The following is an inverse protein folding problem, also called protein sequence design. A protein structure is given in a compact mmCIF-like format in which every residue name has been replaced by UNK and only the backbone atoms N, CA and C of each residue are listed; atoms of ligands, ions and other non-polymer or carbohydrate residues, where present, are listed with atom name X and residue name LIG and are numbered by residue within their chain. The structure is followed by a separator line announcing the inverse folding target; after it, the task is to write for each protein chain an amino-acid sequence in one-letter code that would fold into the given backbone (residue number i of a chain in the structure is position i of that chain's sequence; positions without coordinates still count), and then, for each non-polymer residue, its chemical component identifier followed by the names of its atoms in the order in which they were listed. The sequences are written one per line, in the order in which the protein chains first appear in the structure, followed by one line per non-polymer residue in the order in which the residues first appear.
data_IF_815313029165
#
_entry.id   IF_815313029165
#
_cell.length_a   1.000
_cell.length_b   1.000
_cell.length_c   1.000
_cell.angle_alpha   90.00
_cell.angle_beta   90.00
_cell.angle_gamma   90.00
#
_symmetry.space_group_name_H-M   'P 1'
#
loop_
_entity.id
_entity.type
_entity.pdbx_description
1 polymer ?
#
# COMPACT_ATOMS: atom_id res chain seq x y z
N UNK A 1 -27.48 -15.99 6.90
CA UNK A 1 -27.08 -15.81 7.75
C UNK A 1 -26.15 -14.39 7.34
N UNK A 2 -26.25 -13.03 7.83
CA UNK A 2 -25.60 -12.10 7.64
C UNK A 2 -24.24 -11.67 7.77
N UNK A 3 -23.85 -11.90 6.52
CA UNK A 3 -22.44 -11.48 6.24
C UNK A 3 -21.44 -10.01 6.88
N UNK A 4 -21.00 -10.28 8.05
CA UNK A 4 -20.65 -8.67 8.89
C UNK A 4 -19.56 -8.48 8.19
N UNK A 5 -19.35 -7.67 7.16
CA UNK A 5 -18.33 -7.52 6.51
C UNK A 5 -17.62 -6.72 7.58
N UNK A 6 -15.98 -7.12 7.26
CA UNK A 6 -15.45 -6.59 8.46
C UNK A 6 -15.16 -5.10 8.09
N UNK A 7 -14.97 -4.32 10.35
CA UNK A 7 -15.51 -2.75 10.34
C UNK A 7 -14.57 -1.73 9.41
N UNK A 8 -13.46 -2.68 9.49
CA UNK A 8 -12.50 -1.80 7.81
C UNK A 8 -13.55 -1.44 6.79
N UNK A 9 -14.16 -2.73 6.37
CA UNK A 9 -14.76 -1.93 5.12
C UNK A 9 -16.28 -1.23 5.61
N UNK A 10 -16.29 -1.47 6.69
CA UNK A 10 -17.54 -0.10 6.95
C UNK A 10 -17.07 1.74 7.10
N UNK A 11 -16.11 1.62 7.52
CA UNK A 11 -15.40 3.01 7.67
C UNK A 11 -14.49 3.70 6.51
N UNK A 12 -13.72 2.72 5.69
CA UNK A 12 -13.57 2.76 4.66
C UNK A 12 -12.06 3.99 4.77
N UNK A 13 -11.67 4.19 6.16
CA UNK A 13 -10.13 5.05 6.73
C UNK A 13 -9.87 4.66 7.72
N UNK A 14 -8.40 4.48 8.02
CA UNK A 14 -7.79 3.79 9.05
C UNK A 14 -8.47 4.52 10.80
N UNK A 15 -8.37 3.91 11.71
CA UNK A 15 -8.57 3.68 13.00
C UNK A 15 -7.50 4.70 13.61
N UNK A 16 -6.33 4.74 13.68
CA UNK A 16 -5.34 5.83 13.52
C UNK A 16 -5.56 7.25 13.13
N UNK A 17 -6.55 7.11 11.68
CA UNK A 17 -6.46 8.70 11.41
C UNK A 17 -7.93 9.34 12.05
N UNK A 18 -8.61 8.12 12.32
CA UNK A 18 -9.70 8.66 13.51
C UNK A 18 -9.81 9.57 14.50
N UNK A 19 -8.14 8.51 15.43
CA UNK A 19 -7.71 9.04 16.70
C UNK A 19 -6.84 10.42 16.76
N UNK A 20 -6.61 10.83 15.82
CA UNK A 20 -5.33 12.14 15.21
C UNK A 20 -6.48 12.98 15.88
N UNK A 21 -5.69 14.34 16.73
CA UNK A 21 -6.05 15.43 17.44
C UNK A 21 -6.86 16.26 16.69
N UNK A 22 -6.41 16.60 14.72
CA UNK A 22 -7.31 17.57 14.17
C UNK A 22 -8.38 16.32 13.20
N UNK A 23 -8.88 15.42 13.67
CA UNK A 23 -9.65 14.24 12.85
C UNK A 23 -10.80 15.13 12.78
N UNK A 24 -11.23 14.85 11.50
CA UNK A 24 -12.89 15.62 10.80
C UNK A 24 -13.39 14.72 11.33
N UNK A 25 -14.42 15.14 12.02
CA UNK A 25 -15.82 14.81 12.64
C UNK A 25 -16.49 13.81 11.58
N UNK A 26 -16.53 12.46 11.64
CA UNK A 26 -17.20 11.08 10.71
C UNK A 26 -18.29 11.72 10.86
N UNK A 27 -19.26 11.30 10.12
CA UNK A 27 -20.73 11.60 9.84
C UNK A 27 -21.16 9.75 9.93
N UNK A 28 -21.22 9.17 10.92
CA UNK A 28 -21.95 7.76 11.03
C UNK A 28 -22.92 7.30 9.63
N UNK A 29 -23.87 8.30 9.19
CA UNK A 29 -25.01 8.01 8.55
C UNK A 29 -24.46 8.33 7.17
N UNK A 30 -23.29 9.05 6.78
CA UNK A 30 -23.15 9.62 5.53
C UNK A 30 -21.53 8.50 4.95
N UNK A 31 -21.01 8.19 6.25
CA UNK A 31 -19.83 7.61 5.79
C UNK A 31 -18.77 8.40 5.52
N UNK A 32 -17.40 8.06 5.22
CA UNK A 32 -16.58 8.49 4.69
C UNK A 32 -16.49 8.88 3.36
N UNK A 33 -15.75 10.63 3.07
CA UNK A 33 -16.09 10.44 1.37
C UNK A 33 -14.70 9.70 0.51
N UNK A 34 -14.95 9.53 -0.69
CA UNK A 34 -14.44 8.19 -1.27
C UNK A 34 -12.97 8.79 -1.37
N UNK A 35 -12.58 10.50 -1.69
CA UNK A 35 -10.91 11.51 -1.71
C UNK A 35 -10.03 10.28 -0.19
N UNK A 36 -11.46 10.69 1.01
CA UNK A 36 -10.36 10.49 1.78
C UNK A 36 -10.17 8.60 2.16
N UNK A 37 -10.88 7.76 1.60
CA UNK A 37 -10.60 6.91 1.25
C UNK A 37 -9.61 6.26 0.77
N UNK A 38 -9.48 6.84 -0.46
CA UNK A 38 -8.03 6.86 -1.04
C UNK A 38 -7.02 7.63 -0.87
N UNK A 39 -7.03 8.39 -0.04
CA UNK A 39 -5.98 9.22 0.96
C UNK A 39 -5.30 8.31 2.07
N UNK A 40 -6.17 7.68 3.13
CA UNK A 40 -5.97 6.88 3.47
C UNK A 40 -5.30 5.44 2.99
N UNK A 41 -5.57 4.99 2.37
CA UNK A 41 -5.27 3.66 1.59
C UNK A 41 -3.94 4.17 0.83
N UNK A 42 -3.49 5.12 0.26
CA UNK A 42 -2.52 5.76 0.16
C UNK A 42 -1.43 5.96 1.19
N UNK A 43 -2.00 6.53 2.14
CA UNK A 43 -0.87 6.52 3.26
C UNK A 43 -0.27 4.96 3.98
N UNK A 44 -1.03 4.22 4.23
CA UNK A 44 -1.04 3.06 4.71
C UNK A 44 -0.09 2.21 4.33
N UNK A 45 -0.61 2.13 2.42
CA UNK A 45 0.51 1.89 1.65
C UNK A 45 1.76 2.44 1.77
N UNK A 46 1.92 3.45 2.08
CA UNK A 46 3.09 4.34 2.28
C UNK A 46 4.07 3.87 3.37
N UNK A 47 3.25 3.92 4.54
CA UNK A 47 3.99 3.34 5.89
C UNK A 47 4.02 1.65 5.78
N UNK A 48 3.43 0.57 4.94
CA UNK A 48 3.73 -0.59 4.59
C UNK A 48 4.91 -0.58 4.32
N UNK A 49 5.10 -0.28 2.71
CA UNK A 49 6.44 -0.21 1.67
C UNK A 49 7.02 0.35 2.45
N UNK A 50 7.56 1.29 3.10
CA UNK A 50 8.95 1.92 4.13
C UNK A 50 9.00 1.51 5.34
N UNK A 51 8.48 0.21 6.11
CA UNK A 51 8.43 -0.66 6.86
C UNK A 51 9.67 -1.43 6.40
N UNK A 52 10.41 -1.89 7.10
CA UNK A 52 10.54 -3.36 7.44
C UNK A 52 10.76 -4.72 8.23
N UNK A 53 10.77 -5.60 7.51
CA UNK A 53 10.34 -7.05 8.15
C UNK A 53 11.28 -6.83 9.42
N UNK A 54 11.05 -7.05 10.56
CA UNK A 54 11.02 -7.52 12.25
C UNK A 54 11.66 -5.85 12.83
N UNK A 55 10.90 -4.72 12.03
CA UNK A 55 10.55 -3.60 12.80
C UNK A 55 9.91 -3.22 13.56
N UNK A 56 8.26 -4.48 13.39
CA UNK A 56 7.47 -3.96 14.07
C UNK A 56 7.26 -5.24 15.31
N UNK A 57 6.99 -4.85 16.18
CA UNK A 57 6.99 -5.82 17.33
C UNK A 57 5.80 -6.75 17.44
N UNK A 58 4.98 -6.05 16.93
CA UNK A 58 3.39 -6.86 17.24
C UNK A 58 2.97 -7.08 15.75
N UNK A 59 4.03 -6.93 14.77
CA UNK A 59 3.93 -7.75 13.28
C UNK A 59 5.11 -8.09 13.11
N UNK A 60 5.45 -9.04 13.21
CA UNK A 60 7.20 -9.36 12.34
C UNK A 60 7.26 -9.28 11.46
N UNK A 61 6.53 -9.60 10.33
CA UNK A 61 6.49 -9.88 9.19
C UNK A 61 5.77 -8.80 8.21
N UNK A 62 5.60 -7.60 9.10
CA UNK A 62 5.41 -6.27 8.02
C UNK A 62 6.52 -6.01 7.94
N UNK A 63 5.77 -5.37 6.63
CA UNK A 63 7.22 -4.44 5.82
C UNK A 63 8.04 -5.03 4.77
N UNK A 64 9.03 -4.89 3.80
CA UNK A 64 9.61 -5.45 2.80
C UNK A 64 10.77 -6.08 3.38
N UNK A 65 11.40 -7.15 2.92
CA UNK A 65 12.94 -7.85 3.23
C UNK A 65 14.02 -6.66 2.59
N UNK A 66 14.39 -6.47 3.70
CA UNK A 66 16.07 -5.89 3.19
C UNK A 66 16.57 -6.14 1.94
N UNK A 67 17.11 -5.94 0.74
CA UNK A 67 17.36 -6.22 -0.72
C UNK A 67 18.58 -5.95 -0.65
N UNK A 68 19.84 -5.62 0.34
CA UNK A 68 20.79 -5.33 0.82
C UNK A 68 22.00 -6.10 0.29
N UNK A 69 21.51 -7.58 0.58
CA UNK A 69 22.68 -8.78 0.30
C UNK A 69 22.55 -8.85 -1.22
N UNK A 70 22.72 -8.16 -2.19
CA UNK A 70 22.74 -8.17 -4.00
C UNK A 70 24.07 -7.90 -4.51
N UNK A 71 24.45 -9.28 -4.24
CA UNK A 71 25.36 -10.02 -5.39
C UNK A 71 24.74 -10.19 -6.57
N UNK A 72 23.68 -9.96 -6.51
CA UNK A 72 22.33 -10.34 -7.71
C UNK A 72 22.20 -9.35 -8.79
N UNK A 73 21.74 -9.71 -10.08
CA UNK A 73 21.40 -9.26 -11.06
C UNK A 73 20.30 -8.40 -11.17
N UNK A 74 20.07 -7.39 -11.59
CA UNK A 74 19.50 -6.53 -10.93
C UNK A 74 18.08 -6.84 -11.53
N UNK A 75 17.76 -7.51 -12.60
CA UNK A 75 16.47 -8.48 -12.86
C UNK A 75 16.22 -9.25 -12.35
N UNK A 76 16.87 -9.38 -11.31
CA UNK A 76 16.32 -10.77 -10.35
C UNK A 76 15.61 -10.40 -8.72
N UNK A 77 16.33 -9.29 -8.62
CA UNK A 77 16.32 -7.81 -7.70
C UNK A 77 14.87 -7.37 -8.33
N UNK A 78 14.94 -6.58 -9.13
CA UNK A 78 13.40 -6.12 -9.81
C UNK A 78 12.21 -7.27 -9.33
N UNK A 79 12.15 -8.28 -9.55
CA UNK A 79 11.29 -9.63 -9.61
C UNK A 79 10.83 -9.50 -8.36
N UNK A 80 11.67 -10.33 -7.43
CA UNK A 80 11.61 -10.20 -5.42
C UNK A 80 11.09 -9.01 -5.17
N UNK A 81 11.62 -7.95 -5.49
CA UNK A 81 11.26 -6.56 -4.89
C UNK A 81 9.13 -6.24 -5.06
N UNK A 82 9.07 -6.83 -6.12
CA UNK A 82 7.43 -6.73 -7.10
C UNK A 82 6.80 -7.91 -6.18
N UNK A 83 7.34 -9.12 -6.18
CA UNK A 83 6.69 -10.24 -5.05
C UNK A 83 6.55 -9.63 -3.96
N UNK A 84 7.28 -9.31 -3.23
CA UNK A 84 7.66 -8.24 -1.98
C UNK A 84 6.60 -7.69 -1.92
N UNK A 85 6.25 -6.56 -2.70
CA UNK A 85 4.79 -5.37 -2.30
C UNK A 85 3.90 -6.00 -2.57
N UNK A 86 3.70 -7.19 -3.61
CA UNK A 86 2.55 -7.91 -3.74
C UNK A 86 1.92 -8.51 -2.67
N UNK A 87 2.83 -9.50 -2.07
CA UNK A 87 2.68 -9.90 -0.80
C UNK A 87 2.28 -9.32 0.09
N UNK A 88 2.86 -8.19 0.38
CA UNK A 88 2.66 -7.30 1.52
C UNK A 88 1.64 -6.41 1.42
N UNK A 89 1.25 -6.05 0.26
CA UNK A 89 -0.16 -5.12 -0.17
C UNK A 89 -1.27 -6.06 0.23
N UNK A 90 -0.94 -7.16 -0.29
CA UNK A 90 -2.56 -8.23 0.11
C UNK A 90 -2.38 -8.46 1.79
N UNK A 91 -1.41 -8.83 2.29
CA UNK A 91 -1.79 -8.78 3.72
C UNK A 91 -2.10 -8.02 4.80
N UNK A 92 -1.30 -6.52 4.01
CA UNK A 92 -1.63 -5.32 5.52
C UNK A 92 -2.15 -4.31 4.82
N UNK A 93 -3.00 -4.54 3.74
CA UNK A 93 -3.93 -3.32 2.74
C UNK A 93 -5.00 -4.24 2.54
N UNK A 94 -5.64 -4.78 3.71
CA UNK A 94 -6.94 -6.08 2.77
C UNK A 94 -8.21 -4.76 1.86
N UNK A 95 -8.28 -3.60 2.00
CA UNK A 95 -9.21 -3.10 1.27
C UNK A 95 -8.72 -2.68 -0.47
N UNK A 96 -7.80 -3.61 -0.33
CA UNK A 96 -7.14 -3.16 -1.69
C UNK A 96 -7.09 -4.78 -2.22
N UNK A 97 -8.12 -5.12 -3.41
CA UNK A 97 -8.28 -6.53 -3.86
C UNK A 97 -7.26 -6.47 -5.19
N UNK A 98 -7.37 -7.69 -5.90
CA UNK A 98 -7.21 -8.12 -7.08
C UNK A 98 -5.51 -7.29 -7.13
N UNK A 99 -5.15 -7.26 -6.32
CA UNK A 99 -3.24 -6.56 -6.49
C UNK A 99 -2.51 -7.08 -7.80
N UNK A 100 -2.25 -5.86 -8.84
CA UNK A 100 -1.18 -6.40 -9.77
C UNK A 100 -0.11 -5.64 -9.66
N UNK A 101 0.94 -5.94 -9.83
CA UNK A 101 2.08 -5.29 -9.68
C UNK A 101 3.46 -5.24 -11.04
N UNK A 102 3.38 -3.84 -11.71
CA UNK A 102 4.70 -4.09 -12.82
C UNK A 102 5.28 -3.18 -12.27
N UNK A 103 6.66 -3.83 -12.79
CA UNK A 103 8.11 -3.25 -12.69
C UNK A 103 8.05 -2.33 -14.51
N UNK A 104 8.15 -0.69 -14.22
CA UNK A 104 8.00 0.06 -15.04
C UNK A 104 9.80 -0.25 -15.06
N UNK A 105 10.43 -0.36 -16.72
CA UNK A 105 11.42 0.24 -16.83
C UNK A 105 11.63 1.56 -17.43
N UNK A 106 12.80 2.41 -17.07
CA UNK A 106 12.83 3.50 -17.55
C UNK A 106 14.42 3.74 -18.08
N UNK A 107 14.30 3.99 -19.31
CA UNK A 107 15.22 3.89 -19.96
C UNK A 107 16.59 5.22 -19.92
N UNK A 108 15.66 6.01 -19.56
CA UNK A 108 16.39 6.86 -19.09
C UNK A 108 17.41 7.22 -17.47
N UNK A 109 16.18 6.13 -16.42
CA UNK A 109 16.55 6.28 -15.27
C UNK A 109 17.17 5.01 -14.92
N UNK A 110 18.07 4.19 -15.85
CA UNK A 110 17.83 2.62 -15.89
C UNK A 110 18.31 1.80 -14.17
N UNK A 111 19.08 2.55 -13.26
CA UNK A 111 19.17 2.69 -11.91
C UNK A 111 17.97 2.43 -10.76
N UNK A 112 17.12 3.26 -11.33
CA UNK A 112 15.64 3.84 -10.54
C UNK A 112 14.75 2.30 -10.47
N UNK A 113 14.16 1.90 -9.38
CA UNK A 113 13.30 0.94 -9.65
C UNK A 113 11.77 1.36 -9.54
N UNK A 114 11.02 1.67 -10.52
CA UNK A 114 9.88 2.02 -10.92
C UNK A 114 8.93 0.85 -10.69
N UNK A 115 7.78 0.66 -10.01
CA UNK A 115 6.59 0.21 -10.15
C UNK A 115 5.61 0.87 -10.01
N UNK A 116 4.65 -0.40 -10.56
CA UNK A 116 3.44 0.21 -10.91
C UNK A 116 2.17 -1.27 -10.54
N UNK A 117 1.08 -0.18 -9.34
CA UNK A 117 0.61 -0.98 -8.62
C UNK A 117 -1.02 -0.95 -9.26
N UNK A 118 -1.59 -1.71 -9.47
CA UNK A 118 -3.10 -1.79 -10.09
C UNK A 118 -3.89 -2.56 -8.65
N UNK A 119 -4.60 -1.97 -8.36
CA UNK A 119 -5.92 -3.03 -7.22
C UNK A 119 -6.75 -2.13 -7.78
N UNK A 120 -8.42 -3.29 -7.24
CA UNK A 120 -9.62 -2.38 -6.59
C UNK A 120 -9.90 -2.23 -5.50
N UNK A 121 -10.23 -1.34 -5.04
CA UNK A 121 -11.08 -0.49 -3.84
C UNK A 121 -12.29 -1.72 -3.83
N UNK A 122 -12.04 -2.34 -2.61
CA UNK A 122 -13.13 -3.20 -1.98
C UNK A 122 -13.76 -2.54 -0.37
N UNK A 123 -14.44 -1.38 -0.60
CA UNK A 123 -15.15 -0.17 0.43
C UNK A 123 -16.60 0.16 -0.03
N UNK A 124 -17.27 0.51 1.41
CA UNK A 124 -18.63 0.61 1.16
C UNK A 124 -18.90 2.31 0.40
N UNK A 125 -17.62 2.92 0.27
CA UNK A 125 -17.62 4.31 -0.05
C UNK A 125 -17.13 4.25 -1.56
N UNK A 126 -16.03 3.27 -2.23
CA UNK A 126 -15.27 3.19 -2.78
C UNK A 126 -15.30 1.80 -3.57
N UNK A 127 -15.83 1.27 -4.84
CA UNK A 127 -16.00 0.23 -5.83
C UNK A 127 -15.42 0.46 -7.61
N UNK A 128 -14.35 1.27 -6.96
CA UNK A 128 -13.24 1.41 -8.30
C UNK A 128 -11.84 0.98 -8.14
N UNK A 129 -11.50 0.50 -9.54
CA UNK A 129 -10.34 0.34 -10.23
C UNK A 129 -9.06 1.73 -9.76
N UNK A 130 -8.28 1.54 -8.98
CA UNK A 130 -7.09 2.28 -8.61
C UNK A 130 -6.03 1.57 -9.83
N UNK A 131 -4.84 2.99 -9.85
CA UNK A 131 -3.99 2.62 -10.28
C UNK A 131 -2.96 3.82 -8.91
N UNK A 132 -2.10 3.13 -8.45
CA UNK A 132 -0.97 3.70 -7.73
C UNK A 132 0.25 3.58 -8.26
N UNK A 133 1.00 4.29 -8.96
CA UNK A 133 2.49 4.71 -9.13
C UNK A 133 3.73 4.61 -7.76
N UNK A 134 4.57 3.57 -7.48
CA UNK A 134 5.58 3.92 -6.59
C UNK A 134 7.00 3.50 -7.79
N UNK A 135 7.54 4.94 -6.79
CA UNK A 135 9.16 4.83 -7.21
C UNK A 135 9.69 4.50 -6.16
N UNK A 136 10.86 3.46 -6.20
CA UNK A 136 11.68 3.49 -5.17
C UNK A 136 12.90 4.67 -5.39
N UNK A 137 13.16 5.43 -4.45
CA UNK A 137 14.00 6.73 -5.09
C UNK A 137 15.52 6.35 -4.44
N UNK A 138 16.54 6.65 -4.72
CA UNK A 138 17.70 6.29 -4.49
C UNK A 138 17.99 6.58 -2.61
N UNK A 139 17.01 6.87 -1.80
CA UNK A 139 17.17 6.78 -0.27
C UNK A 139 16.44 6.14 -0.08
N UNK A 140 16.29 4.86 -1.04
CA UNK A 140 15.05 3.89 -0.16
C UNK A 140 14.12 3.86 0.06
N UNK A 141 13.43 4.71 -0.11
CA UNK A 141 11.97 5.01 0.44
C UNK A 141 11.33 5.24 -0.66
N UNK A 142 9.90 4.62 -0.76
CA UNK A 142 8.71 4.00 -1.62
C UNK A 142 8.04 5.79 -1.22
N UNK A 143 7.99 5.97 -2.89
CA UNK A 143 6.80 7.16 -2.67
C UNK A 143 5.84 6.88 -3.47
N UNK A 144 4.03 6.91 -3.18
CA UNK A 144 3.50 6.86 -4.06
C UNK A 144 3.54 8.22 -5.17
N UNK A 145 3.52 8.06 -6.49
CA UNK A 145 3.53 9.25 -7.22
C UNK A 145 1.97 9.19 -7.86
N UNK A 146 1.40 10.24 -7.78
CA UNK A 146 0.37 10.55 -8.58
C UNK A 146 0.33 10.16 -10.11
#
# INVERSE_FOLDING_TARGET
MGYIAPEESVYGVSLFERLEADAKPISLSKGPDSAEVLRSIKRNVSNILNTRIGESLSSPNLGLVDFNDATMAMLDLSIRVKLSIKRCLEEFEPRLKEVDVMVIQDEREPLNLRFSVAATIDTSAIHERVKINLLLDNNRKYRVVT
#
